data_IF_698244041225
#
_entry.id   IF_698244041225
#
_cell.length_a   1.000
_cell.length_b   1.000
_cell.length_c   1.000
_cell.angle_alpha   90.00
_cell.angle_beta   90.00
_cell.angle_gamma   90.00
#
_symmetry.space_group_name_H-M   'P 1'
#
loop_
_entity.id
_entity.type
_entity.pdbx_description
1 polymer ?
#
# COMPACT_ATOMS: atom_id res chain seq x y z
N UNK A 1 -20.60 42.48 4.12
CA UNK A 1 -19.54 41.06 4.41
C UNK A 1 -20.19 40.23 3.54
N UNK A 2 -19.85 40.12 2.56
CA UNK A 2 -20.29 38.50 2.08
C UNK A 2 -19.76 37.29 2.76
N UNK A 3 -21.17 36.08 3.31
CA UNK A 3 -20.95 35.31 3.95
C UNK A 3 -20.84 34.16 3.11
N UNK A 4 -19.80 33.31 3.42
CA UNK A 4 -19.72 32.43 2.21
C UNK A 4 -20.49 31.26 2.90
N UNK A 5 -21.61 31.46 2.04
CA UNK A 5 -22.25 30.03 2.27
C UNK A 5 -21.53 28.96 2.14
N UNK A 6 -21.12 27.90 2.71
CA UNK A 6 -20.75 26.81 2.44
C UNK A 6 -21.70 25.60 2.02
N UNK A 7 -21.97 25.32 0.71
CA UNK A 7 -22.52 24.19 0.25
C UNK A 7 -22.09 23.65 1.30
N UNK A 8 -22.38 22.44 2.08
CA UNK A 8 -21.77 21.56 2.97
C UNK A 8 -22.95 20.18 1.70
N UNK A 9 -21.29 19.98 0.64
CA UNK A 9 -22.31 19.14 0.34
C UNK A 9 -22.01 17.85 1.32
N UNK A 10 -23.05 17.73 1.77
CA UNK A 10 -23.10 15.82 2.53
C UNK A 10 -22.71 15.03 1.88
N UNK A 11 -21.48 14.42 1.45
CA UNK A 11 -21.37 13.20 0.89
C UNK A 11 -21.68 12.48 2.20
N UNK A 12 -22.88 11.41 1.65
CA UNK A 12 -22.78 10.23 2.96
C UNK A 12 -21.28 9.41 2.92
N UNK A 13 -21.78 8.84 3.88
CA UNK A 13 -20.39 7.87 4.68
C UNK A 13 -19.97 7.19 3.51
N UNK A 14 -18.84 6.55 2.79
CA UNK A 14 -18.34 5.27 2.52
C UNK A 14 -18.59 4.21 3.00
N UNK A 15 -18.94 3.43 2.32
CA UNK A 15 -19.29 1.92 2.08
C UNK A 15 -18.47 1.61 1.69
N UNK A 16 -17.21 0.60 1.95
CA UNK A 16 -16.97 -0.83 1.70
C UNK A 16 -17.56 -1.68 1.92
N UNK A 17 -17.81 -2.83 0.98
CA UNK A 17 -18.75 -3.97 1.38
C UNK A 17 -17.50 -4.93 0.64
N UNK A 18 -17.12 -4.92 -0.49
CA UNK A 18 -16.06 -6.13 -0.58
C UNK A 18 -14.70 -5.38 -0.99
N UNK A 19 -13.75 -6.55 -1.21
CA UNK A 19 -12.72 -6.46 -1.94
C UNK A 19 -12.19 -7.55 -2.45
N UNK A 20 -12.13 -7.88 -3.99
CA UNK A 20 -11.52 -8.84 -4.66
C UNK A 20 -10.27 -8.80 -5.96
N UNK A 21 -9.38 -9.55 -5.38
CA UNK A 21 -9.02 -10.85 -4.48
C UNK A 21 -9.10 -10.05 -3.00
N UNK A 22 -9.05 -10.55 -2.26
CA UNK A 22 -8.98 -10.33 -0.98
C UNK A 22 -7.69 -11.16 -0.11
N UNK A 23 -6.92 -11.84 -1.33
CA UNK A 23 -5.92 -12.53 -0.57
C UNK A 23 -4.70 -12.47 -1.99
N UNK A 24 -3.39 -12.64 -1.64
CA UNK A 24 -2.12 -12.22 -2.44
C UNK A 24 -1.16 -13.32 -2.25
N UNK A 25 -0.17 -13.21 -2.93
CA UNK A 25 1.37 -14.19 -2.94
C UNK A 25 2.08 -13.05 -2.55
N UNK A 26 3.01 -13.57 -1.23
CA UNK A 26 3.98 -12.46 -1.16
C UNK A 26 5.08 -12.69 -2.45
N UNK A 27 5.34 -11.55 -2.48
CA UNK A 27 6.82 -11.62 -3.33
C UNK A 27 5.94 -11.10 -4.45
N UNK A 28 4.88 -10.69 -4.86
CA UNK A 28 3.99 -10.55 -6.11
C UNK A 28 4.69 -9.25 -6.31
N UNK A 29 5.16 -8.76 -7.98
CA UNK A 29 5.51 -7.60 -8.80
C UNK A 29 4.47 -6.35 -8.30
N UNK A 30 2.95 -6.52 -8.13
CA UNK A 30 1.50 -5.72 -7.83
C UNK A 30 0.90 -6.74 -7.91
N UNK A 31 -0.16 -6.12 -7.28
CA UNK A 31 -1.68 -6.69 -7.02
C UNK A 31 -2.54 -5.55 -7.79
N UNK A 32 -3.62 -5.71 -8.55
CA UNK A 32 -4.71 -5.20 -8.55
C UNK A 32 -5.85 -5.40 -7.56
N UNK A 33 -5.99 -4.70 -6.78
CA UNK A 33 -7.11 -4.83 -6.05
C UNK A 33 -8.54 -4.27 -6.51
N UNK A 34 -9.84 -4.61 -6.48
CA UNK A 34 -11.13 -4.18 -6.71
C UNK A 34 -11.60 -4.37 -5.55
N UNK A 35 -11.88 -2.75 -4.98
CA UNK A 35 -13.05 -2.35 -3.92
C UNK A 35 -14.39 -2.19 -4.70
N UNK A 36 -15.17 -3.01 -3.77
CA UNK A 36 -16.67 -3.16 -4.23
C UNK A 36 -17.63 -2.43 -2.36
N UNK A 37 -18.14 -1.29 -3.31
CA UNK A 37 -19.19 -0.66 -2.17
C UNK A 37 -20.19 0.42 -2.48
N UNK A 38 -20.36 1.52 -1.87
CA UNK A 38 -21.09 2.61 -2.55
C UNK A 38 -21.15 3.94 -1.62
N UNK A 39 -21.46 4.86 -2.20
CA UNK A 39 -20.95 6.70 -1.42
C UNK A 39 -19.14 6.53 -2.06
N UNK A 40 -18.96 6.10 -3.05
CA UNK A 40 -17.15 6.44 -3.23
C UNK A 40 -17.66 7.71 -4.31
N UNK A 41 -16.45 8.48 -3.94
CA UNK A 41 -15.95 9.99 -4.66
C UNK A 41 -14.69 9.92 -5.69
N UNK A 42 -14.70 10.75 -6.54
CA UNK A 42 -13.22 10.37 -6.46
C UNK A 42 -11.96 11.16 -5.86
N UNK A 43 -12.68 11.67 -4.69
CA UNK A 43 -11.54 11.80 -3.69
C UNK A 43 -11.61 11.09 -2.68
N UNK A 44 -12.08 9.93 -2.71
CA UNK A 44 -11.92 8.84 -2.14
C UNK A 44 -10.45 7.80 -1.92
N UNK A 45 -9.83 7.46 -0.93
CA UNK A 45 -7.91 7.38 -0.96
C UNK A 45 -8.57 5.73 -0.64
N UNK A 46 -7.37 5.13 -0.86
CA UNK A 46 -7.57 3.57 -0.11
C UNK A 46 -6.40 3.60 0.88
N UNK A 47 -6.87 3.27 2.09
CA UNK A 47 -5.75 3.18 2.77
C UNK A 47 -5.21 1.95 3.01
N UNK A 48 -4.08 0.92 3.17
CA UNK A 48 -3.16 -0.52 3.33
C UNK A 48 -2.73 -0.40 4.60
N UNK A 49 -3.36 -1.00 5.73
CA UNK A 49 -3.03 -0.83 7.06
C UNK A 49 -2.04 0.80 7.61
N UNK A 50 -2.76 2.09 7.03
CA UNK A 50 -2.19 3.11 7.11
C UNK A 50 -1.11 3.86 5.88
N UNK A 51 -0.81 3.02 5.08
CA UNK A 51 -0.23 3.91 3.68
C UNK A 51 -1.42 3.96 2.47
N UNK A 52 -1.47 5.47 2.01
CA UNK A 52 -2.06 5.55 1.22
C UNK A 52 -1.99 4.90 0.03
N UNK A 53 -2.87 4.14 -0.92
CA UNK A 53 -2.54 3.37 -1.98
C UNK A 53 -2.66 4.18 -3.31
N UNK A 54 -2.40 4.23 -4.60
CA UNK A 54 -3.02 4.29 -5.34
C UNK A 54 -3.86 4.05 -5.96
N UNK A 55 -5.05 4.64 -5.93
CA UNK A 55 -6.77 4.51 -6.33
C UNK A 55 -7.38 5.05 -7.39
N UNK A 56 -7.85 4.40 -8.27
CA UNK A 56 -8.52 4.66 -9.62
C UNK A 56 -9.78 4.55 -9.32
N UNK A 57 -10.62 5.79 -9.50
CA UNK A 57 -12.00 5.74 -9.08
C UNK A 57 -12.60 5.40 -10.68
N UNK A 58 -13.21 4.46 -10.67
CA UNK A 58 -14.11 3.88 -11.56
C UNK A 58 -15.59 4.22 -11.56
N UNK A 59 -15.97 3.85 -10.60
CA UNK A 59 -17.41 4.46 -10.38
C UNK A 59 -17.84 4.70 -8.71
N UNK A 60 -19.15 5.47 -8.42
CA UNK A 60 -19.57 5.57 -7.17
C UNK A 60 -19.75 4.25 -6.08
N UNK A 61 -19.18 2.86 -6.50
CA UNK A 61 -19.73 1.90 -6.06
C UNK A 61 -18.13 0.45 -5.98
N UNK A 62 -17.55 1.21 -7.32
CA UNK A 62 -15.81 0.61 -7.69
C UNK A 62 -14.74 1.21 -7.56
N UNK A 63 -13.52 0.99 -6.80
CA UNK A 63 -12.70 1.52 -6.72
C UNK A 63 -11.85 0.50 -6.78
N UNK A 64 -10.68 0.80 -7.86
CA UNK A 64 -9.12 -0.09 -8.00
C UNK A 64 -8.16 0.77 -7.61
N UNK A 65 -7.32 -0.17 -6.88
CA UNK A 65 -6.41 0.00 -6.27
C UNK A 65 -5.37 -0.75 -7.03
N UNK A 66 -3.97 -0.17 -6.93
CA UNK A 66 -2.65 -1.01 -7.03
C UNK A 66 -1.87 -0.97 -5.82
N UNK A 67 -1.91 -2.63 -5.38
CA UNK A 67 -0.46 -2.80 -4.35
C UNK A 67 0.58 -3.04 -5.02
N UNK A 68 1.67 -2.46 -4.59
CA UNK A 68 2.72 -2.27 -4.85
C UNK A 68 3.87 -3.04 -4.26
N UNK A 69 4.74 -3.88 -5.10
CA UNK A 69 5.32 -5.35 -4.23
C UNK A 69 6.10 -4.99 -2.99
N UNK A 70 6.19 -3.52 -2.76
CA UNK A 70 6.66 -3.45 -1.55
C UNK A 70 5.56 -3.73 -0.05
N UNK A 71 4.78 -3.77 -0.48
CA UNK A 71 3.61 -4.08 0.70
C UNK A 71 3.15 -5.21 0.84
N UNK A 72 3.46 -5.89 -0.57
CA UNK A 72 3.57 -7.62 -0.65
C UNK A 72 4.50 -8.08 -0.73
N UNK A 73 5.89 -7.39 -0.31
CA UNK A 73 6.88 -8.30 0.37
C UNK A 73 6.59 -9.16 1.86
N UNK A 74 5.65 -8.65 2.51
CA UNK A 74 5.40 -8.93 3.64
C UNK A 74 4.37 -9.50 3.66
N UNK A 75 4.31 -11.04 4.09
CA UNK A 75 3.29 -12.20 4.65
C UNK A 75 2.06 -11.49 5.92
N UNK A 76 1.42 -11.41 5.63
CA UNK A 76 0.23 -10.85 7.12
C UNK A 76 -0.90 -10.65 6.32
N UNK A 77 -1.85 -10.17 7.79
CA UNK A 77 -3.05 -10.02 7.67
C UNK A 77 -2.95 -8.19 7.52
N UNK A 78 -3.43 -7.61 6.41
CA UNK A 78 -3.01 -6.18 6.47
C UNK A 78 -5.09 -5.68 6.18
N UNK A 79 -5.42 -4.63 6.86
CA UNK A 79 -6.57 -3.54 7.56
C UNK A 79 -6.28 -2.90 5.99
N UNK A 80 -7.80 -2.76 4.98
CA UNK A 80 -7.95 -2.04 4.10
C UNK A 80 -9.37 -1.30 4.28
N UNK A 81 -8.64 -0.06 4.32
CA UNK A 81 -9.80 0.97 4.56
C UNK A 81 -10.04 1.40 3.69
N UNK A 82 -11.33 2.87 3.15
CA UNK A 82 -11.29 4.16 2.14
C UNK A 82 -11.51 4.83 3.46
N UNK A 83 -10.78 5.49 2.64
CA UNK A 83 -10.67 7.55 3.39
C UNK A 83 -11.38 8.67 2.31
N UNK A 84 -12.74 9.03 2.53
CA UNK A 84 -13.36 10.19 1.41
C UNK A 84 -12.42 11.03 2.79
N UNK A 85 -11.91 12.26 2.05
CA UNK A 85 -11.80 13.72 2.50
C UNK A 85 -12.90 14.51 2.78
N UNK A 86 -13.21 15.79 3.32
CA UNK A 86 -14.21 16.68 3.81
C UNK A 86 -14.41 17.52 2.53
N UNK A 87 -15.61 18.16 2.71
CA UNK A 87 -16.70 18.36 3.54
C UNK A 87 -17.50 17.76 3.71
N UNK A 88 -17.59 16.09 3.15
CA UNK A 88 -18.64 15.14 3.95
C UNK A 88 -18.22 13.53 4.05
N UNK A 89 -17.03 13.71 4.42
CA UNK A 89 -16.26 12.36 3.96
C UNK A 89 -15.94 11.72 5.74
N UNK A 90 -15.58 10.55 5.65
CA UNK A 90 -15.63 9.08 6.65
C UNK A 90 -15.00 8.07 6.10
N UNK A 91 -14.16 7.49 7.43
CA UNK A 91 -13.75 6.28 6.47
C UNK A 91 -14.53 4.81 6.98
N UNK A 92 -14.24 4.40 5.74
CA UNK A 92 -15.50 3.09 5.75
C UNK A 92 -14.38 2.06 6.64
N UNK A 93 -15.59 0.69 6.33
CA UNK A 93 -14.72 -0.13 7.12
C UNK A 93 -14.03 -0.61 6.94
N UNK A 94 -13.52 -1.04 7.33
CA UNK A 94 -11.69 -2.36 7.51
C UNK A 94 -12.40 -3.45 6.56
N UNK A 95 -11.39 -3.96 5.89
CA UNK A 95 -11.23 -5.25 5.45
C UNK A 95 -9.90 -5.92 5.64
N UNK A 96 -9.95 -7.34 6.04
CA UNK A 96 -8.78 -7.68 6.10
C UNK A 96 -8.35 -8.42 4.70
N UNK A 97 -7.14 -8.19 4.62
CA UNK A 97 -6.54 -8.55 3.06
C UNK A 97 -5.76 -9.34 3.40
N UNK A 98 -5.15 -10.61 3.44
CA UNK A 98 -4.39 -12.04 3.57
C UNK A 98 -3.08 -12.16 2.60
N UNK A 99 -1.94 -11.73 2.73
CA UNK A 99 -0.87 -12.18 2.18
C UNK A 99 -0.31 -12.91 2.45
N UNK A 100 -0.53 -14.05 1.88
CA UNK A 100 -0.02 -15.48 1.96
C UNK A 100 1.27 -15.68 1.25
N UNK A 101 1.95 -15.84 2.11
CA UNK A 101 4.01 -16.84 1.14
C UNK A 101 2.99 -18.13 0.35
N UNK A 102 3.67 -18.34 -1.02
CA UNK A 102 3.81 -19.49 -1.27
C UNK A 102 4.21 -20.70 -0.46
N UNK A 103 3.44 -21.84 -0.10
CA UNK A 103 3.89 -23.09 0.56
C UNK A 103 5.12 -22.93 -0.26
N UNK A 104 6.01 -23.11 0.98
CA UNK A 104 7.60 -22.95 1.05
C UNK A 104 7.51 -24.73 -0.01
N UNK A 105 8.23 -24.14 -1.05
CA UNK A 105 8.37 -25.74 -2.01
C UNK A 105 9.44 -26.41 -0.82
N UNK A 106 9.26 -27.46 -0.45
CA UNK A 106 9.95 -28.45 0.27
C UNK A 106 11.30 -28.28 -0.21
N UNK A 107 12.26 -27.87 0.29
CA UNK A 107 13.68 -27.76 0.10
C UNK A 107 14.03 -29.56 -0.32
N UNK A 108 13.78 -29.82 -1.42
CA UNK A 108 14.01 -30.96 -2.19
C UNK A 108 16.00 -31.31 -1.84
N UNK A 109 15.96 -32.10 -1.32
CA UNK A 109 17.68 -31.95 -0.53
C UNK A 109 18.67 -31.62 -2.06
N UNK A 110 19.45 -31.04 -1.72
CA UNK A 110 21.01 -31.10 -2.46
C UNK A 110 21.75 -30.69 -1.34
N UNK A 111 22.44 -31.62 -0.69
CA UNK A 111 23.59 -31.35 0.11
C UNK A 111 24.59 -31.40 -1.44
N UNK A 112 25.52 -30.46 -1.18
CA UNK A 112 26.69 -30.39 -1.85
C UNK A 112 27.36 -28.55 -2.38
N UNK A 113 28.13 -28.42 -1.26
CA UNK A 113 28.81 -26.80 -1.03
C UNK A 113 28.63 -25.84 -2.26
N UNK A 114 28.16 -24.71 -2.02
CA UNK A 114 28.73 -23.49 -3.48
C UNK A 114 28.43 -22.62 -2.52
N UNK A 115 29.27 -21.68 -1.97
CA UNK A 115 29.28 -19.67 -2.03
C UNK A 115 28.81 -19.66 -3.65
N UNK A 116 27.50 -19.72 -3.53
CA UNK A 116 27.11 -19.46 -5.19
C UNK A 116 26.28 -18.48 -4.83
N UNK A 117 26.48 -17.12 -4.90
CA UNK A 117 24.98 -15.94 -4.82
C UNK A 117 24.04 -16.53 -5.25
N UNK A 118 23.51 -16.37 -4.29
CA UNK A 118 21.51 -15.95 -4.59
C UNK A 118 21.46 -15.07 -5.47
N UNK A 119 21.41 -15.14 -6.18
CA UNK A 119 20.98 -14.25 -7.81
C UNK A 119 20.25 -12.81 -6.97
N UNK A 120 21.19 -11.69 -6.85
CA UNK A 120 20.90 -10.28 -6.47
C UNK A 120 19.71 -9.84 -6.91
N UNK A 121 19.24 -10.33 -7.22
CA UNK A 121 17.96 -9.82 -8.58
C UNK A 121 16.77 -9.41 -7.69
N UNK A 122 16.51 -9.96 -6.44
CA UNK A 122 15.22 -8.86 -5.66
C UNK A 122 15.29 -8.45 -4.22
N UNK A 123 17.02 -8.39 -4.12
CA UNK A 123 17.63 -7.45 -2.96
C UNK A 123 17.89 -6.14 -3.23
N UNK A 124 17.72 -5.77 -4.52
CA UNK A 124 18.11 -4.43 -4.50
C UNK A 124 17.24 -3.49 -4.74
N UNK A 125 15.51 -3.46 -4.52
CA UNK A 125 14.81 -3.04 -4.49
C UNK A 125 14.47 -2.41 -2.64
N UNK A 126 15.07 -3.40 -2.11
CA UNK A 126 14.83 -3.41 -0.42
C UNK A 126 15.59 -2.25 0.33
N UNK A 127 16.59 -2.09 -0.37
CA UNK A 127 17.21 -1.22 0.22
C UNK A 127 17.31 0.98 -0.31
N UNK A 128 16.83 1.04 -1.53
CA UNK A 128 16.33 1.75 -2.33
C UNK A 128 15.13 2.75 -1.55
N UNK A 129 14.10 2.03 -1.09
CA UNK A 129 12.67 2.44 -0.62
C UNK A 129 12.84 2.70 0.96
N UNK A 130 13.57 1.96 1.55
CA UNK A 130 13.91 2.85 3.07
C UNK A 130 14.66 3.74 3.07
N UNK A 131 15.62 4.52 2.45
CA UNK A 131 16.99 5.34 1.94
C UNK A 131 15.76 6.29 2.10
N UNK A 132 14.68 6.42 1.10
CA UNK A 132 13.71 8.23 0.61
C UNK A 132 12.74 8.25 1.97
N UNK A 133 12.53 6.91 3.34
CA UNK A 133 11.61 7.20 4.26
C UNK A 133 12.48 8.35 5.08
N UNK A 134 13.71 7.62 5.18
CA UNK A 134 14.81 8.30 6.05
C UNK A 134 15.40 9.68 5.51
N UNK A 135 14.79 10.34 4.09
CA UNK A 135 15.95 11.37 3.76
C UNK A 135 14.76 12.56 4.00
N UNK A 136 13.72 12.59 5.35
CA UNK A 136 13.04 13.88 5.45
C UNK A 136 13.13 14.95 6.32
N UNK A 137 14.08 14.04 7.36
CA UNK A 137 14.36 14.90 8.83
C UNK A 137 16.00 15.63 8.23
N UNK A 138 15.84 16.66 7.48
CA UNK A 138 16.70 17.59 7.68
C UNK A 138 18.24 17.40 7.18
N UNK A 139 18.67 17.34 6.05
CA UNK A 139 19.68 16.90 5.59
C UNK A 139 20.90 18.46 5.63
N UNK A 140 20.73 19.39 6.81
CA UNK A 140 20.99 20.64 6.98
C UNK A 140 22.65 20.47 7.96
N UNK A 141 22.80 19.45 8.56
CA UNK A 141 24.14 19.31 9.36
C UNK A 141 24.90 18.30 8.68
N UNK A 142 25.85 19.12 8.71
CA UNK A 142 27.58 19.27 8.28
C UNK A 142 27.92 18.00 8.72
N UNK A 143 27.33 16.61 9.64
CA UNK A 143 28.33 15.56 10.07
C UNK A 143 27.79 14.76 9.20
N UNK A 144 27.26 14.33 8.07
CA UNK A 144 26.95 13.20 6.66
C UNK A 144 28.14 13.42 6.02
N UNK A 145 29.19 14.05 6.05
CA UNK A 145 29.94 14.04 4.95
C UNK A 145 31.02 12.61 4.98
N UNK A 146 30.92 12.11 5.95
CA UNK A 146 32.05 11.39 6.30
C UNK A 146 31.95 9.69 5.84
N UNK A 147 30.57 9.46 5.60
CA UNK A 147 30.21 8.09 5.52
C UNK A 147 30.19 7.86 3.76
N UNK A 148 30.01 8.85 2.89
CA UNK A 148 30.16 8.55 1.82
C UNK A 148 31.54 8.32 1.13
N UNK A 149 32.59 8.01 1.38
CA UNK A 149 33.87 8.29 1.26
C UNK A 149 34.66 7.25 1.52
N UNK A 150 34.48 6.09 1.86
CA UNK A 150 34.58 4.73 2.02
C UNK A 150 33.41 3.42 1.47
#
# INVERSE_FOLDING_TARGET
GSASASFAVDYPAPVLGAISPTSAQVGASSATITATGSNFVPASTIDWSGTPLTTSYVSATQLNATVPASDLAAAGSIAVTVATPAPGGGTSSAITFSVSAPPAAPATGGGGGGLGIFSLGALAALVAVEAMRRCRINCTDKAVKRICAR
#
